data_IF_832723307702
#
_entry.id   IF_832723307702
#
_cell.length_a   1.000
_cell.length_b   1.000
_cell.length_c   1.000
_cell.angle_alpha   90.00
_cell.angle_beta   90.00
_cell.angle_gamma   90.00
#
_symmetry.space_group_name_H-M   'P 1'
#
loop_
_entity.id
_entity.type
_entity.pdbx_description
1 polymer ?
#
# COMPACT_ATOMS: atom_id res chain seq x y z
N UNK A 1 -5.40 -51.92 -41.11
CA UNK A 1 -4.40 -52.15 -41.65
C UNK A 1 -3.96 -51.34 -40.16
N UNK A 2 -4.28 -51.25 -39.19
CA UNK A 2 -3.40 -50.81 -38.10
C UNK A 2 -2.28 -50.78 -37.84
N UNK A 3 -1.09 -49.68 -37.47
CA UNK A 3 -0.94 -49.79 -35.92
C UNK A 3 -0.54 -48.32 -35.36
N UNK A 4 -1.10 -48.45 -33.98
CA UNK A 4 -1.06 -47.40 -33.31
C UNK A 4 0.70 -47.33 -32.51
N UNK A 5 1.04 -46.31 -32.08
CA UNK A 5 2.13 -46.61 -30.59
C UNK A 5 1.56 -45.63 -29.59
N UNK A 6 0.84 -45.57 -28.60
CA UNK A 6 1.52 -45.89 -26.98
C UNK A 6 2.46 -44.63 -27.30
N UNK A 7 2.21 -43.17 -25.96
CA UNK A 7 1.60 -43.85 -24.74
C UNK A 7 2.61 -42.20 -24.50
N UNK A 8 2.11 -41.70 -23.02
CA UNK A 8 2.68 -40.74 -22.58
C UNK A 8 2.05 -39.89 -21.43
N UNK A 9 1.32 -40.36 -20.14
CA UNK A 9 0.22 -39.91 -19.06
C UNK A 9 1.67 -38.75 -18.48
N UNK A 10 1.55 -37.83 -18.53
CA UNK A 10 2.16 -36.91 -17.46
C UNK A 10 0.97 -36.47 -16.75
N UNK A 11 0.39 -36.85 -15.68
CA UNK A 11 -0.55 -36.66 -14.71
C UNK A 11 0.00 -35.88 -13.45
N UNK A 12 -0.43 -34.65 -13.62
CA UNK A 12 -0.07 -33.26 -12.70
C UNK A 12 -1.37 -33.65 -11.97
N UNK A 13 -1.48 -33.23 -10.55
CA UNK A 13 -2.13 -33.30 -9.59
C UNK A 13 -2.91 -32.08 -9.82
N UNK A 14 -4.44 -32.66 -9.55
CA UNK A 14 -5.69 -31.82 -9.23
C UNK A 14 -5.21 -31.73 -7.81
N UNK A 15 -5.17 -30.25 -7.40
CA UNK A 15 -5.29 -29.90 -6.31
C UNK A 15 -6.80 -29.51 -6.02
N UNK A 16 -7.73 -30.18 -5.17
CA UNK A 16 -8.94 -29.72 -4.57
C UNK A 16 -9.13 -28.62 -3.74
N UNK A 17 -9.58 -27.67 -4.65
CA UNK A 17 -9.70 -26.62 -4.14
C UNK A 17 -11.59 -26.68 -3.36
N UNK A 18 -11.15 -26.74 -1.91
CA UNK A 18 -12.29 -26.68 -1.38
C UNK A 18 -13.20 -25.37 -0.97
N UNK A 19 -14.70 -25.46 -2.22
CA UNK A 19 -15.31 -24.59 -1.74
C UNK A 19 -16.11 -24.40 -0.40
N UNK A 20 -16.18 -23.09 -0.24
CA UNK A 20 -16.43 -22.94 1.18
C UNK A 20 -18.03 -22.40 0.74
N UNK A 21 -18.93 -22.82 1.30
CA UNK A 21 -20.34 -22.65 0.80
C UNK A 21 -20.52 -20.75 1.69
N UNK A 22 -20.56 -19.99 0.86
CA UNK A 22 -20.80 -18.52 1.28
C UNK A 22 -22.77 -19.08 1.21
N UNK A 23 -23.14 -19.04 2.26
CA UNK A 23 -24.58 -18.61 3.17
C UNK A 23 -24.93 -17.38 3.12
N UNK A 24 -25.44 -16.66 2.25
CA UNK A 24 -26.71 -15.19 2.73
C UNK A 24 -27.35 -15.97 3.53
N UNK A 25 -27.87 -15.16 4.97
CA UNK A 25 -29.39 -14.93 5.19
C UNK A 25 -29.03 -14.25 6.45
N UNK A 26 -29.64 -12.55 6.30
CA UNK A 26 -30.02 -12.18 7.44
C UNK A 26 -30.34 -12.57 9.08
N UNK A 27 -29.35 -12.73 9.76
CA UNK A 27 -29.83 -12.95 11.42
C UNK A 27 -28.81 -11.96 12.31
N UNK A 28 -30.17 -11.19 12.53
CA UNK A 28 -29.59 -10.38 13.68
C UNK A 28 -29.35 -10.92 14.84
N UNK A 29 -28.35 -11.56 15.08
CA UNK A 29 -28.91 -12.42 16.08
C UNK A 29 -27.28 -11.64 17.48
N UNK A 30 -27.65 -10.72 18.34
CA UNK A 30 -26.29 -10.73 19.13
C UNK A 30 -25.91 -11.52 19.88
N UNK A 31 -24.84 -12.22 19.36
CA UNK A 31 -23.76 -12.95 19.87
C UNK A 31 -23.32 -12.92 21.04
N UNK A 32 -23.73 -12.95 22.26
CA UNK A 32 -23.00 -13.09 23.39
C UNK A 32 -22.24 -13.78 23.25
N UNK A 33 -21.08 -13.40 22.84
CA UNK A 33 -19.81 -13.94 22.99
C UNK A 33 -19.38 -14.27 24.36
N UNK A 34 -19.50 -15.17 25.38
CA UNK A 34 -18.89 -15.40 26.65
C UNK A 34 -17.48 -15.01 26.74
N UNK A 35 -17.01 -14.85 27.72
CA UNK A 35 -15.40 -13.59 28.07
C UNK A 35 -14.71 -15.50 27.67
N UNK A 36 -15.31 -16.52 28.57
CA UNK A 36 -14.62 -18.11 28.55
C UNK A 36 -14.51 -18.64 27.03
N UNK A 37 -15.18 -18.30 25.99
CA UNK A 37 -14.85 -18.23 24.25
C UNK A 37 -13.85 -17.56 23.99
N UNK A 38 -14.09 -16.50 24.18
CA UNK A 38 -13.03 -15.58 23.76
C UNK A 38 -11.18 -15.97 24.15
N UNK A 39 -11.59 -15.88 25.40
CA UNK A 39 -9.92 -16.46 26.37
C UNK A 39 -9.57 -17.96 25.83
N UNK A 40 -10.32 -18.82 25.27
CA UNK A 40 -10.10 -20.13 24.45
C UNK A 40 -9.63 -19.76 23.37
N UNK A 41 -10.00 -19.02 22.80
CA UNK A 41 -9.82 -18.86 21.52
C UNK A 41 -8.32 -18.19 21.09
N UNK A 42 -8.20 -16.97 22.22
CA UNK A 42 -6.45 -16.29 22.48
C UNK A 42 -5.66 -17.18 22.95
N UNK A 43 -6.17 -18.28 23.83
CA UNK A 43 -4.95 -19.27 24.06
C UNK A 43 -4.76 -19.93 22.89
N UNK A 44 -5.83 -19.97 22.32
CA UNK A 44 -5.34 -21.27 21.13
C UNK A 44 -4.26 -20.43 19.95
N UNK A 45 -4.50 -19.05 19.53
CA UNK A 45 -3.93 -17.95 19.01
C UNK A 45 -2.40 -17.77 19.38
N UNK A 46 -2.32 -17.67 20.67
CA UNK A 46 -0.99 -17.65 21.31
C UNK A 46 -0.54 -18.88 21.35
N UNK A 47 -0.80 -20.12 21.70
CA UNK A 47 -0.04 -21.72 21.59
C UNK A 47 0.26 -21.51 20.04
N UNK A 48 -0.47 -21.58 18.95
CA UNK A 48 0.14 -21.29 17.53
C UNK A 48 1.11 -20.32 17.03
N UNK A 49 1.03 -19.09 17.95
CA UNK A 49 2.07 -18.13 17.47
C UNK A 49 3.32 -18.39 18.50
N UNK A 50 3.25 -18.88 19.18
CA UNK A 50 4.58 -19.24 20.09
C UNK A 50 4.76 -20.37 19.38
N UNK A 51 4.74 -21.51 18.66
CA UNK A 51 5.14 -22.48 18.17
C UNK A 51 5.94 -22.19 17.13
N UNK A 52 5.13 -21.42 16.41
CA UNK A 52 5.80 -20.72 15.10
C UNK A 52 6.75 -19.79 15.49
N UNK A 53 7.06 -18.91 16.14
CA UNK A 53 8.14 -18.63 16.88
C UNK A 53 9.57 -18.87 17.48
N UNK A 54 8.99 -20.31 17.79
CA UNK A 54 10.19 -21.61 18.42
C UNK A 54 10.58 -22.31 17.25
N UNK A 55 9.88 -22.65 16.31
CA UNK A 55 10.39 -23.12 15.01
C UNK A 55 10.89 -22.00 14.28
N UNK A 56 10.52 -21.09 13.98
CA UNK A 56 11.41 -19.87 13.19
C UNK A 56 12.69 -19.55 13.85
N UNK A 57 12.94 -19.46 15.33
CA UNK A 57 14.09 -19.05 15.49
C UNK A 57 15.40 -20.15 15.75
N UNK A 58 16.50 -19.18 14.74
CA UNK A 58 17.09 -20.01 13.92
C UNK A 58 18.20 -20.20 15.43
N UNK A 59 18.76 -21.15 16.00
CA UNK A 59 19.82 -21.59 16.84
C UNK A 59 21.19 -20.57 16.16
N UNK A 60 21.78 -19.48 17.31
CA UNK A 60 22.68 -18.87 17.13
C UNK A 60 23.41 -18.06 15.78
N UNK A 61 23.25 -16.37 16.36
CA UNK A 61 23.63 -15.52 15.44
C UNK A 61 22.65 -14.64 14.83
N UNK A 62 22.74 -13.73 16.33
CA UNK A 62 22.42 -12.40 16.07
C UNK A 62 22.80 -11.15 15.29
N UNK A 63 22.61 -11.18 14.50
CA UNK A 63 22.98 -10.03 13.45
C UNK A 63 22.05 -8.61 13.84
N UNK A 64 23.02 -8.03 14.54
CA UNK A 64 22.54 -6.80 14.80
C UNK A 64 22.83 -5.71 14.01
N UNK A 65 21.62 -5.34 13.18
CA UNK A 65 21.40 -3.91 12.60
C UNK A 65 20.81 -2.46 13.22
N UNK A 66 21.99 -2.24 13.13
CA UNK A 66 22.09 -0.74 14.30
C UNK A 66 21.34 0.47 12.90
N UNK A 67 20.15 0.75 12.99
CA UNK A 67 19.74 1.77 12.40
C UNK A 67 20.27 3.08 13.36
N UNK A 68 20.90 3.68 13.30
CA UNK A 68 21.11 4.65 13.83
C UNK A 68 20.37 6.01 13.49
N UNK A 69 18.97 6.23 13.99
CA UNK A 69 18.33 7.25 14.08
C UNK A 69 18.91 8.55 14.63
N UNK A 70 19.33 9.63 13.93
CA UNK A 70 19.94 10.99 14.67
C UNK A 70 18.39 11.96 15.13
N UNK A 71 18.38 11.19 16.39
CA UNK A 71 17.56 11.70 17.33
C UNK A 71 18.27 12.65 18.13
N UNK A 72 17.78 14.08 18.19
CA UNK A 72 18.28 15.26 18.68
C UNK A 72 17.63 14.80 20.21
N UNK A 73 18.49 14.91 20.82
CA UNK A 73 18.32 15.55 22.64
C UNK A 73 16.99 15.25 23.42
N UNK A 74 16.83 14.14 24.31
CA UNK A 74 16.19 14.39 25.58
C UNK A 74 16.43 13.42 26.56
N UNK A 75 17.71 13.18 27.70
CA UNK A 75 17.33 12.73 28.90
C UNK A 75 17.70 11.42 29.23
N UNK A 76 18.42 10.62 29.08
CA UNK A 76 18.52 9.07 29.67
C UNK A 76 17.62 8.50 30.39
N UNK A 77 17.16 7.66 29.94
CA UNK A 77 16.95 5.87 30.21
C UNK A 77 17.60 5.06 29.08
N UNK A 78 18.22 4.03 29.62
CA UNK A 78 19.08 2.99 28.64
C UNK A 78 18.41 2.29 27.71
N UNK A 79 17.66 2.52 26.57
CA UNK A 79 17.01 1.76 25.94
C UNK A 79 17.65 0.78 25.61
N UNK A 80 17.52 -0.16 25.94
CA UNK A 80 18.45 -1.67 25.85
C UNK A 80 17.81 -1.94 23.82
N UNK A 81 18.85 -2.47 23.28
CA UNK A 81 18.29 -2.74 21.76
C UNK A 81 16.64 -4.33 21.60
N UNK A 82 16.13 -3.64 21.40
CA UNK A 82 14.80 -4.21 21.37
C UNK A 82 14.90 -5.31 20.07
N UNK A 83 14.61 -6.53 20.50
CA UNK A 83 15.02 -7.62 19.69
C UNK A 83 13.64 -7.58 18.21
N UNK A 84 13.61 -7.77 17.02
CA UNK A 84 12.47 -7.86 16.57
C UNK A 84 11.57 -8.86 17.26
N UNK A 85 11.88 -10.09 17.86
CA UNK A 85 10.46 -10.45 19.10
C UNK A 85 10.01 -9.58 20.13
N UNK A 86 10.59 -8.90 20.76
CA UNK A 86 10.58 -8.12 21.66
C UNK A 86 9.47 -7.17 20.84
N UNK A 87 9.78 -6.68 19.87
CA UNK A 87 8.52 -5.57 19.33
C UNK A 87 7.38 -5.98 18.60
N UNK A 88 7.28 -7.52 18.22
CA UNK A 88 6.54 -8.31 17.65
C UNK A 88 5.52 -8.93 19.23
N UNK A 89 5.84 -9.27 20.09
CA UNK A 89 5.60 -9.46 21.25
C UNK A 89 4.68 -7.99 22.11
N UNK A 90 5.35 -6.67 21.50
CA UNK A 90 5.04 -5.83 22.22
C UNK A 90 3.61 -5.57 21.47
N UNK A 91 3.58 -5.46 20.09
CA UNK A 91 2.40 -5.21 19.16
C UNK A 91 1.26 -6.05 19.07
N UNK A 92 1.57 -7.40 19.86
CA UNK A 92 0.19 -8.14 19.88
C UNK A 92 -0.35 -8.17 21.30
N UNK A 93 0.68 -7.75 22.49
CA UNK A 93 -0.11 -7.40 23.60
C UNK A 93 -0.79 -6.22 23.31
N UNK A 94 -0.30 -4.88 22.90
CA UNK A 94 -1.21 -3.48 22.56
C UNK A 94 -2.56 -4.07 22.13
N UNK A 95 -2.29 -5.28 20.71
CA UNK A 95 -3.26 -5.05 20.24
C UNK A 95 -4.94 -6.02 20.88
N UNK A 96 -4.36 -6.63 22.24
CA UNK A 96 -5.29 -6.96 22.98
C UNK A 96 -6.24 -6.04 23.76
N UNK A 97 -5.73 -4.97 23.50
CA UNK A 97 -6.20 -3.86 24.40
C UNK A 97 -6.87 -2.64 23.25
N UNK A 98 -6.24 -2.59 22.56
CA UNK A 98 -6.38 -1.56 21.62
C UNK A 98 -8.28 -1.55 21.04
N UNK A 99 -8.80 -0.63 21.18
CA UNK A 99 -9.96 -0.29 21.02
C UNK A 99 -10.13 0.61 18.64
N UNK A 100 -11.10 0.21 18.48
CA UNK A 100 -11.04 0.50 16.86
C UNK A 100 -10.47 1.80 16.77
N UNK A 101 -11.30 2.61 17.41
CA UNK A 101 -10.28 3.84 17.31
C UNK A 101 -8.87 4.08 17.54
N UNK A 102 -8.39 4.00 18.15
CA UNK A 102 -6.93 3.85 18.77
C UNK A 102 -6.27 3.07 17.59
N UNK A 103 -6.82 2.29 17.31
CA UNK A 103 -6.55 1.43 15.95
C UNK A 103 -5.83 2.13 14.81
N UNK A 104 -7.57 2.75 14.48
CA UNK A 104 -7.41 3.80 13.23
C UNK A 104 -6.42 4.82 13.41
N UNK A 105 -6.79 5.64 14.51
CA UNK A 105 -5.50 6.39 14.90
C UNK A 105 -4.18 6.22 14.98
N UNK A 106 -3.71 5.23 15.36
CA UNK A 106 -2.20 4.49 15.22
C UNK A 106 -2.16 4.49 13.52
N UNK A 107 -2.88 3.75 12.95
CA UNK A 107 -2.88 3.58 11.43
C UNK A 107 -2.42 4.90 10.59
N UNK A 108 -3.39 5.48 11.02
CA UNK A 108 -3.43 6.89 10.21
C UNK A 108 -2.08 7.64 10.60
N UNK A 109 -1.69 7.41 11.94
CA UNK A 109 -0.41 8.45 12.45
C UNK A 109 1.18 7.89 11.77
N UNK A 110 0.62 6.82 11.38
CA UNK A 110 2.08 5.70 11.12
C UNK A 110 1.92 5.64 9.39
N UNK A 111 1.20 6.40 8.84
CA UNK A 111 0.86 6.28 7.19
C UNK A 111 1.19 7.82 7.34
N UNK A 112 1.27 8.95 7.95
CA UNK A 112 1.58 10.27 8.03
C UNK A 112 2.96 10.71 8.35
N UNK A 113 3.51 9.81 9.17
CA UNK A 113 4.75 9.78 9.61
C UNK A 113 5.51 9.43 8.17
N UNK A 114 5.25 8.66 7.58
CA UNK A 114 6.19 7.83 5.94
C UNK A 114 5.95 9.04 4.97
N UNK A 115 5.23 10.02 5.04
CA UNK A 115 4.98 11.14 4.28
C UNK A 115 5.81 12.19 4.00
N UNK A 116 6.51 12.83 2.58
CA UNK A 116 7.50 13.64 2.98
C UNK A 116 6.09 15.31 2.35
N UNK A 117 6.73 16.54 2.77
CA UNK A 117 5.64 17.43 2.30
C UNK A 117 5.11 17.47 0.59
N UNK A 118 5.65 17.05 -0.05
CA UNK A 118 5.23 17.26 -1.10
C UNK A 118 4.21 16.03 -1.49
N UNK A 119 4.18 15.32 -1.09
CA UNK A 119 3.20 14.36 -1.34
C UNK A 119 1.80 14.29 -0.25
N UNK A 120 1.64 14.86 0.99
CA UNK A 120 0.80 15.64 1.70
C UNK A 120 0.24 16.69 0.81
N UNK A 121 1.08 17.03 -0.44
CA UNK A 121 0.22 18.27 -1.14
C UNK A 121 -0.33 17.95 -2.25
N UNK A 122 0.35 16.41 -2.94
CA UNK A 122 -0.29 15.68 -3.83
C UNK A 122 -2.03 15.18 -3.01
N UNK A 123 -2.27 14.49 -1.72
CA UNK A 123 -2.95 14.67 -0.83
C UNK A 123 -4.00 15.54 -0.98
N UNK A 124 -3.53 16.77 -0.70
CA UNK A 124 -4.46 17.83 -1.26
C UNK A 124 -5.22 17.95 -1.60
N UNK A 125 -4.46 18.03 -3.15
CA UNK A 125 -4.99 18.18 -4.50
C UNK A 125 -6.06 17.15 -4.84
N UNK A 126 -5.64 15.95 -4.29
CA UNK A 126 -6.68 14.68 -4.86
C UNK A 126 -7.90 14.55 -3.79
N UNK A 127 -7.87 15.50 -2.53
CA UNK A 127 -9.05 15.51 -2.00
C UNK A 127 -10.08 15.47 -1.73
N UNK A 128 -10.34 16.76 -2.96
CA UNK A 128 -11.80 17.64 -3.35
C UNK A 128 -12.31 15.96 -4.36
N UNK A 129 -11.94 15.21 -4.98
CA UNK A 129 -12.40 13.88 -5.17
C UNK A 129 -12.03 14.46 -6.79
N UNK A 130 -11.00 15.34 -7.32
CA UNK A 130 -10.78 15.46 -8.34
C UNK A 130 -9.62 14.14 -9.13
N UNK A 131 -9.72 13.93 -10.19
CA UNK A 131 -9.17 13.10 -10.95
C UNK A 131 -7.99 13.55 -11.76
N UNK A 132 -6.65 13.10 -11.92
CA UNK A 132 -5.86 13.43 -12.49
C UNK A 132 -5.49 12.64 -13.69
N UNK A 133 -4.82 13.30 -14.92
CA UNK A 133 -4.47 11.89 -15.41
C UNK A 133 -2.79 11.27 -15.43
N UNK A 134 -2.74 10.00 -15.52
CA UNK A 134 -1.56 9.70 -15.51
C UNK A 134 -1.34 8.38 -16.73
N UNK A 135 0.28 8.85 -16.61
CA UNK A 135 0.65 7.80 -18.12
C UNK A 135 1.82 7.30 -17.51
N UNK A 136 1.64 5.54 -18.07
CA UNK A 136 2.74 4.47 -17.86
C UNK A 136 3.30 4.63 -19.16
N UNK A 137 4.94 4.70 -19.61
CA UNK A 137 5.55 4.94 -20.95
C UNK A 137 6.29 3.40 -20.43
N UNK A 138 6.35 2.50 -21.45
CA UNK A 138 6.74 1.12 -21.86
C UNK A 138 7.64 1.58 -23.38
N UNK A 139 8.79 0.89 -23.42
CA UNK A 139 9.21 0.84 -24.83
C UNK A 139 8.34 -0.28 -25.64
N UNK A 140 8.32 -0.47 -27.26
CA UNK A 140 8.03 -1.38 -28.34
C UNK A 140 9.25 -2.29 -28.56
N UNK A 141 9.01 -3.40 -28.69
CA UNK A 141 9.64 -4.47 -29.14
C UNK A 141 9.84 -4.70 -30.39
N UNK A 142 11.05 -4.65 -31.34
CA UNK A 142 10.56 -5.01 -32.93
C UNK A 142 9.57 -5.22 -33.53
N UNK A 143 8.99 -6.76 -32.84
CA UNK A 143 7.63 -7.57 -33.09
C UNK A 143 6.56 -6.76 -32.80
N UNK A 144 6.24 -5.59 -32.21
CA UNK A 144 5.33 -4.76 -31.58
C UNK A 144 5.19 -4.71 -30.27
N UNK A 145 5.62 -5.86 -29.48
CA UNK A 145 5.45 -6.19 -28.16
C UNK A 145 5.69 -4.97 -27.27
N UNK A 146 5.35 -5.23 -26.11
CA UNK A 146 5.54 -4.55 -24.70
C UNK A 146 7.22 -4.89 -24.67
N UNK A 147 7.84 -4.11 -24.56
CA UNK A 147 9.06 -3.72 -23.88
C UNK A 147 9.67 -3.59 -22.37
N UNK A 148 10.68 -2.82 -22.33
CA UNK A 148 11.03 -2.32 -20.24
C UNK A 148 9.98 -1.14 -20.74
N UNK A 149 9.58 -1.12 -19.16
CA UNK A 149 9.12 0.04 -19.02
C UNK A 149 9.60 1.15 -18.89
N UNK A 150 9.84 2.12 -19.22
CA UNK A 150 10.79 3.90 -19.05
C UNK A 150 10.21 5.16 -17.56
N UNK A 151 9.16 5.01 -17.77
CA UNK A 151 8.38 5.68 -17.05
C UNK A 151 7.22 5.14 -16.73
N UNK A 152 6.80 5.09 -15.34
CA UNK A 152 5.71 4.84 -14.36
C UNK A 152 5.18 6.22 -13.48
N UNK A 153 3.88 5.87 -13.52
CA UNK A 153 3.11 7.16 -12.85
C UNK A 153 3.22 8.31 -12.98
N UNK A 154 3.67 8.99 -14.08
CA UNK A 154 3.91 10.37 -14.96
C UNK A 154 2.27 10.89 -14.52
N UNK A 155 2.17 12.31 -13.89
CA UNK A 155 0.63 12.39 -13.99
C UNK A 155 0.63 14.31 -13.64
N UNK A 156 -0.13 15.11 -13.77
CA UNK A 156 0.32 16.51 -14.14
C UNK A 156 -0.47 16.91 -12.56
N UNK A 157 -0.78 16.16 -11.49
CA UNK A 157 -0.93 16.14 -10.19
C UNK A 157 -0.10 16.91 -9.41
N UNK A 158 1.10 16.68 -9.49
CA UNK A 158 2.55 17.48 -8.65
C UNK A 158 2.24 18.83 -8.78
N UNK A 159 2.07 19.02 -10.60
CA UNK A 159 2.20 21.11 -10.60
C UNK A 159 0.51 21.28 -10.20
N UNK A 160 -0.60 20.81 -10.10
CA UNK A 160 -1.83 21.13 -9.40
C UNK A 160 -1.35 21.50 -8.16
N UNK A 161 -0.31 20.54 -7.55
CA UNK A 161 -0.51 20.72 -5.63
C UNK A 161 0.60 21.65 -5.26
N UNK A 162 0.97 22.24 -6.27
CA UNK A 162 2.43 23.19 -6.52
C UNK A 162 3.33 22.31 -5.53
N UNK A 163 4.07 21.35 -6.21
CA UNK A 163 5.07 19.95 -5.76
C UNK A 163 6.47 20.61 -6.16
N UNK A 164 7.37 20.93 -4.90
CA UNK A 164 8.61 21.77 -5.21
C UNK A 164 9.31 20.85 -6.10
N UNK A 165 9.26 19.21 -6.41
CA UNK A 165 10.33 18.54 -6.90
C UNK A 165 9.29 18.19 -7.71
N UNK A 166 9.11 18.61 -8.66
CA UNK A 166 7.98 17.92 -10.05
C UNK A 166 8.50 16.84 -10.75
N UNK A 167 10.50 16.40 -10.67
CA UNK A 167 10.50 15.38 -11.58
C UNK A 167 10.19 14.10 -10.99
N UNK A 168 10.60 14.30 -9.49
CA UNK A 168 10.19 13.18 -8.21
C UNK A 168 7.95 12.28 -8.10
N UNK A 169 7.68 13.43 -8.89
CA UNK A 169 5.93 13.23 -9.00
C UNK A 169 6.07 11.63 -9.10
N UNK A 170 6.81 10.99 -10.39
CA UNK A 170 6.30 9.60 -10.63
C UNK A 170 7.12 8.58 -9.30
N UNK A 171 7.84 9.20 -8.56
CA UNK A 171 7.78 8.45 -7.05
C UNK A 171 7.04 8.72 -5.98
N UNK A 172 6.54 10.20 -5.79
CA UNK A 172 5.68 10.22 -4.88
C UNK A 172 4.77 9.55 -5.04
N UNK A 173 4.08 9.16 -6.37
CA UNK A 173 2.41 8.77 -6.85
C UNK A 173 2.91 7.32 -6.64
N UNK A 174 4.32 7.07 -7.08
CA UNK A 174 4.46 5.48 -6.12
C UNK A 174 4.16 4.81 -5.08
N UNK A 175 4.53 5.72 -4.34
CA UNK A 175 4.72 5.32 -2.52
C UNK A 175 3.68 5.77 -2.26
N UNK A 176 2.91 6.91 -2.57
CA UNK A 176 0.87 7.08 -2.02
C UNK A 176 0.20 5.65 -2.67
N UNK A 177 0.92 5.10 -3.50
CA UNK A 177 0.10 4.15 -3.81
C UNK A 177 0.49 2.84 -2.94
N UNK A 178 1.97 2.31 -2.87
CA UNK A 178 2.29 1.55 -1.96
C UNK A 178 1.85 1.67 -0.44
N UNK A 179 1.36 2.49 -0.06
CA UNK A 179 0.72 3.03 1.04
C UNK A 179 -0.82 3.17 0.89
N UNK A 180 -1.22 2.65 -0.28
CA UNK A 180 -2.62 2.09 -0.32
C UNK A 180 -3.76 3.39 -0.57
N UNK A 181 -3.10 4.78 -0.01
CA UNK A 181 -3.55 6.27 -0.30
C UNK A 181 -4.08 6.87 -1.82
N UNK A 182 -3.81 6.20 -2.28
CA UNK A 182 -4.19 6.35 -3.80
C UNK A 182 -4.18 5.44 -4.77
N UNK A 183 -5.36 5.20 -5.99
CA UNK A 183 -5.70 4.34 -6.47
C UNK A 183 -5.34 4.87 -8.00
N UNK A 184 -5.00 3.80 -8.99
CA UNK A 184 -4.67 3.87 -10.64
C UNK A 184 -6.21 3.14 -11.35
N UNK A 185 -6.81 4.16 -11.81
CA UNK A 185 -7.89 3.13 -12.32
C UNK A 185 -7.62 3.34 -13.73
N UNK A 186 -9.14 3.06 -14.77
CA UNK A 186 -8.54 3.22 -16.07
C UNK A 186 -8.37 4.51 -16.60
N UNK A 187 -8.47 4.58 -18.16
CA UNK A 187 -7.84 5.94 -18.75
C UNK A 187 -9.91 6.05 -18.57
N UNK A 188 -10.09 7.71 -18.64
CA UNK A 188 -11.47 8.58 -18.80
C UNK A 188 -10.93 9.63 -19.57
N UNK A 189 -12.37 9.72 -21.04
CA UNK A 189 -12.49 10.13 -21.92
C UNK A 189 -12.95 11.79 -21.63
N UNK A 190 -13.13 11.86 -20.37
CA UNK A 190 -13.26 13.67 -19.78
C UNK A 190 -11.97 14.34 -19.59
N UNK A 191 -10.67 13.45 -19.50
CA UNK A 191 -9.23 13.73 -19.09
C UNK A 191 -8.62 13.94 -20.40
N UNK A 192 -9.21 14.04 -22.28
CA UNK A 192 -8.29 14.01 -22.79
C UNK A 192 -7.60 15.08 -23.23
N UNK A 193 -7.58 16.13 -23.35
CA UNK A 193 -6.89 17.61 -23.08
C UNK A 193 -5.86 17.71 -21.85
N UNK A 194 -6.14 16.97 -20.91
CA UNK A 194 -5.41 16.90 -19.83
C UNK A 194 -4.44 15.82 -19.57
N UNK A 195 -4.22 15.03 -20.82
CA UNK A 195 -3.38 13.70 -20.80
C UNK A 195 -2.77 14.26 -22.16
N UNK A 196 -3.55 15.36 -23.04
CA UNK A 196 -2.32 15.71 -24.14
C UNK A 196 -1.12 16.42 -23.39
N UNK A 197 -1.81 17.53 -22.44
CA UNK A 197 -1.04 18.39 -21.53
C UNK A 197 0.22 17.42 -20.79
N UNK A 198 -0.19 16.31 -20.22
CA UNK A 198 0.67 15.64 -19.55
C UNK A 198 1.79 14.96 -20.25
N UNK A 199 1.61 14.98 -22.03
CA UNK A 199 2.54 14.06 -22.81
C UNK A 199 3.61 15.53 -23.10
N UNK A 200 3.10 16.75 -22.78
CA UNK A 200 4.60 18.02 -23.29
C UNK A 200 5.51 17.88 -21.63
N UNK A 201 5.34 17.26 -20.75
CA UNK A 201 5.82 17.53 -19.32
C UNK A 201 7.15 16.75 -19.52
N UNK A 202 7.92 17.73 -18.89
CA UNK A 202 9.70 17.29 -19.28
C UNK A 202 9.84 16.00 -18.94
N UNK A 203 9.50 15.26 -17.81
CA UNK A 203 9.66 13.83 -17.28
C UNK A 203 9.15 13.05 -18.25
N UNK A 204 7.98 13.09 -19.04
CA UNK A 204 7.41 12.19 -20.01
C UNK A 204 8.14 12.17 -21.44
N UNK A 205 8.62 13.43 -22.08
CA UNK A 205 9.16 14.01 -23.26
C UNK A 205 10.71 13.26 -23.04
N UNK A 206 11.53 13.20 -21.90
CA UNK A 206 12.91 12.85 -21.83
C UNK A 206 12.87 11.18 -21.56
N UNK A 207 11.86 10.55 -21.53
CA UNK A 207 11.56 9.10 -21.45
C UNK A 207 10.98 8.23 -22.66
N UNK A 208 10.65 9.55 -23.51
CA UNK A 208 10.63 9.22 -24.89
C UNK A 208 11.43 9.17 -25.65
N UNK A 209 12.50 10.56 -25.51
CA UNK A 209 13.48 10.66 -26.37
C UNK A 209 14.73 9.63 -26.26
N UNK A 210 15.10 8.74 -25.92
CA UNK A 210 16.19 8.07 -26.11
C UNK A 210 15.60 6.73 -26.95
N UNK A 211 14.38 6.20 -27.22
CA UNK A 211 13.71 5.08 -27.66
C UNK A 211 12.88 5.50 -28.59
N UNK A 212 13.66 4.56 -30.22
CA UNK A 212 12.74 4.82 -31.01
C UNK A 212 11.17 4.48 -31.06
N UNK A 213 10.49 3.85 -30.34
CA UNK A 213 9.23 3.93 -30.56
C UNK A 213 8.59 3.08 -28.93
N UNK A 214 7.55 3.68 -28.47
CA UNK A 214 7.18 3.71 -27.34
C UNK A 214 5.29 3.69 -27.20
N UNK A 215 5.20 2.84 -26.32
CA UNK A 215 3.85 2.86 -26.04
C UNK A 215 3.01 3.87 -24.70
N UNK A 216 2.08 4.46 -24.74
CA UNK A 216 1.43 5.10 -23.70
C UNK A 216 0.38 4.52 -23.46
N UNK A 217 0.12 4.18 -21.84
CA UNK A 217 -0.89 4.05 -21.26
C UNK A 217 -1.33 4.62 -20.30
N UNK A 218 -2.50 5.02 -20.91
CA UNK A 218 -3.24 6.30 -20.03
C UNK A 218 -3.96 5.77 -19.03
N UNK A 219 -3.62 6.34 -17.85
CA UNK A 219 -4.54 5.97 -16.41
C UNK A 219 -5.13 7.07 -16.19
N UNK A 220 -5.48 6.93 -14.79
CA UNK A 220 -6.14 8.05 -14.05
C UNK A 220 -5.33 7.83 -12.37
N UNK A 221 -5.20 8.61 -12.01
CA UNK A 221 -4.76 9.07 -10.48
C UNK A 221 -6.26 9.74 -9.53
N UNK A 222 -6.19 9.16 -8.97
CA UNK A 222 -7.37 9.25 -7.77
C UNK A 222 -7.46 8.76 -6.25
N UNK A 223 -7.58 9.54 -5.12
CA UNK A 223 -7.65 9.17 -3.91
C UNK A 223 -8.36 8.00 -3.60
N UNK A 224 -8.19 6.90 -2.73
CA UNK A 224 -8.26 5.70 -2.50
C UNK A 224 -9.36 5.91 -1.38
N UNK A 225 -10.10 5.19 -0.82
CA UNK A 225 -11.43 5.25 -0.03
C UNK A 225 -10.51 5.17 1.61
N UNK A 226 -9.10 4.59 1.88
CA UNK A 226 -8.26 4.44 2.42
C UNK A 226 -7.51 5.80 2.81
N UNK A 227 -7.43 6.92 1.55
CA UNK A 227 -6.54 7.83 1.30
C UNK A 227 -8.11 8.95 1.71
N UNK A 228 -9.21 8.52 1.66
CA UNK A 228 -10.25 9.59 1.96
C UNK A 228 -10.53 9.50 3.43
N UNK A 229 -10.43 8.38 4.03
CA UNK A 229 -10.52 8.02 5.73
C UNK A 229 -9.81 8.80 6.27
N UNK A 230 -8.19 8.43 5.83
CA UNK A 230 -7.21 9.58 6.38
C UNK A 230 -7.62 10.89 6.09
N UNK A 231 -7.47 11.54 5.29
CA UNK A 231 -8.10 12.71 4.42
C UNK A 231 -8.93 13.70 5.92
N UNK A 232 -10.16 12.59 5.94
CA UNK A 232 -11.36 13.41 6.75
C UNK A 232 -10.93 13.34 8.33
N UNK A 233 -10.03 12.41 8.95
CA UNK A 233 -9.57 12.31 10.07
C UNK A 233 -9.13 13.31 10.42
N UNK A 234 -7.80 13.68 9.42
CA UNK A 234 -7.11 15.12 9.97
C UNK A 234 -7.85 16.48 9.55
N UNK A 235 -9.15 16.47 8.72
CA UNK A 235 -10.02 17.45 8.72
C UNK A 235 -10.52 18.29 10.23
N UNK A 236 -10.94 16.71 10.47
CA UNK A 236 -11.89 16.55 11.83
C UNK A 236 -10.87 17.36 12.93
N UNK A 237 -9.61 17.10 13.28
CA UNK A 237 -8.83 17.37 14.49
C UNK A 237 -8.55 18.69 13.89
N UNK A 238 -8.37 19.13 13.01
CA UNK A 238 -8.12 20.65 12.24
C UNK A 238 -9.03 21.80 13.03
N UNK A 239 -10.34 21.23 12.69
CA UNK A 239 -11.58 22.15 13.28
C UNK A 239 -11.98 21.71 14.62
N UNK A 240 -11.69 20.80 15.33
CA UNK A 240 -11.68 20.84 17.17
C UNK A 240 -10.54 21.88 17.40
N UNK A 241 -9.42 21.80 16.80
CA UNK A 241 -7.67 22.41 17.03
C UNK A 241 -8.31 23.73 17.63
N UNK A 242 -8.92 24.76 16.34
CA UNK A 242 -9.64 26.08 15.84
C UNK A 242 -10.57 26.47 17.06
N UNK A 243 -11.27 25.55 17.78
CA UNK A 243 -12.36 25.92 18.95
C UNK A 243 -12.00 26.08 20.05
N UNK A 244 -10.77 25.56 20.50
CA UNK A 244 -10.13 25.84 21.71
C UNK A 244 -9.15 27.15 22.01
N UNK A 245 -8.66 27.67 21.46
CA UNK A 245 -7.30 28.84 21.10
C UNK A 245 -7.93 29.91 21.29
#
# INVERSE_FOLDING_TARGET
>A
MTPQPKGGLIEFGRRVVRRVPVVGSSIDASIDVTERELARVEKVVWSQVRRRLDEAAPSSGAVVVSVDRVHHDSTGEGSQPHTPADLLSKLLSESVTQTIDEARARLHVMMLEQLVPDEARILAALSDGTAYPLVHIASRTAMGGLGPTLLENASTVGRSAGVVLNEHVPSYVAHLRLLGLVEVGPERGSLGDAYELLMTEDVVRRARSNVASTRVMRRTLVLSPLGQQLWRACQHQLSVGELES
#
